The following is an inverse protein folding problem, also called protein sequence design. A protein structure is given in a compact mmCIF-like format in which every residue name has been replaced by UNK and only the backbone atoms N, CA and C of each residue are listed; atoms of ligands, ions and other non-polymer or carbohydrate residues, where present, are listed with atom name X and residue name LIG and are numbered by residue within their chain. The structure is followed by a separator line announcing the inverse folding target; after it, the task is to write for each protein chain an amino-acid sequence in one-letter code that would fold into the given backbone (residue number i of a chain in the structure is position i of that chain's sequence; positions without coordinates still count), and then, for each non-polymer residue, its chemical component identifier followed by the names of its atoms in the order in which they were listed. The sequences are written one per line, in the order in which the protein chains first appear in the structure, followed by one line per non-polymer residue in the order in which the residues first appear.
data_IF_006335906374
#
_entry.id   IF_006335906374
#
_cell.length_a   1.000
_cell.length_b   1.000
_cell.length_c   1.000
_cell.angle_alpha   90.00
_cell.angle_beta   90.00
_cell.angle_gamma   90.00
#
_symmetry.space_group_name_H-M   'P 1'
#
loop_
_entity.id
_entity.type
_entity.pdbx_description
1 polymer ?
#
# COMPACT_ATOMS: atom_id res chain seq x y z
N UNK A 1 -0.95 -19.49 7.29
CA UNK A 1 -1.89 -18.90 7.50
C UNK A 1 -1.02 -17.40 8.08
N UNK A 2 -1.71 -15.99 7.54
CA UNK A 2 -1.29 -15.09 8.20
C UNK A 2 -1.58 -15.01 9.69
N UNK A 3 -0.86 -13.41 10.05
CA UNK A 3 -1.13 -13.03 10.97
C UNK A 3 -1.34 -11.53 11.32
N UNK A 4 -2.00 -11.18 12.35
CA UNK A 4 -1.73 -10.11 12.35
C UNK A 4 -0.83 -9.73 13.52
N UNK A 5 0.20 -8.54 13.47
CA UNK A 5 1.72 -8.08 14.53
C UNK A 5 1.31 -7.22 15.30
N UNK A 6 0.52 -6.31 14.85
CA UNK A 6 0.19 -4.84 15.65
C UNK A 6 -0.69 -4.40 15.48
N UNK A 7 -1.27 -4.09 16.10
CA UNK A 7 -2.93 -3.14 16.20
C UNK A 7 -2.18 -2.03 17.21
N UNK A 8 -2.52 -0.94 16.91
CA UNK A 8 -2.46 0.20 17.58
C UNK A 8 -3.26 1.31 17.04
N UNK A 9 -3.85 2.20 18.30
CA UNK A 9 -4.88 3.50 17.33
C UNK A 9 -4.66 4.52 18.84
N UNK A 10 -5.00 5.50 18.15
CA UNK A 10 -4.92 6.98 19.22
C UNK A 10 -6.43 7.51 18.42
N UNK A 11 -7.23 7.73 19.39
CA UNK A 11 -8.48 8.17 18.69
C UNK A 11 -8.46 9.51 18.00
N UNK A 12 -9.15 10.07 16.85
CA UNK A 12 -9.09 10.89 16.04
C UNK A 12 -7.41 11.59 15.37
N UNK A 13 -5.97 10.64 16.24
CA UNK A 13 -5.08 10.45 15.68
C UNK A 13 -4.53 9.77 14.55
N UNK A 14 -4.41 8.50 14.99
CA UNK A 14 -4.24 7.45 13.94
C UNK A 14 -4.63 6.14 14.12
N UNK A 15 -4.91 5.48 12.94
CA UNK A 15 -5.24 4.08 12.96
C UNK A 15 -3.76 3.19 13.01
N UNK A 16 -3.14 2.26 12.88
CA UNK A 16 -2.25 1.59 12.45
C UNK A 16 -2.37 0.01 12.42
N UNK A 17 -1.97 -1.08 11.69
CA UNK A 17 -1.75 -2.16 11.94
C UNK A 17 -1.08 -2.60 10.78
N UNK A 18 0.23 -3.66 11.05
CA UNK A 18 0.69 -4.60 10.66
C UNK A 18 0.57 -5.88 10.66
N UNK A 19 0.50 -6.20 9.40
CA UNK A 19 0.22 -8.21 9.11
C UNK A 19 1.24 -8.44 8.51
N UNK A 20 1.63 -9.69 9.21
CA UNK A 20 2.37 -10.55 7.99
C UNK A 20 1.88 -11.58 7.45
N UNK A 21 1.70 -11.80 6.31
CA UNK A 21 0.79 -12.45 5.18
C UNK A 21 1.69 -13.23 4.69
N UNK A 22 3.22 -13.79 4.84
CA UNK A 22 4.26 -14.63 4.13
C UNK A 22 3.74 -16.51 4.27
N UNK A 23 2.79 -16.61 5.16
CA UNK A 23 2.49 -17.85 5.33
C UNK A 23 0.84 -17.73 4.69
N UNK A 24 0.25 -16.86 3.71
CA UNK A 24 -0.83 -17.26 2.77
C UNK A 24 -0.65 -17.83 1.84
N UNK A 25 1.36 -17.57 1.49
CA UNK A 25 1.57 -18.52 0.25
C UNK A 25 2.36 -19.38 0.32
N UNK A 26 2.63 -19.99 -0.92
CA UNK A 26 3.44 -21.41 -0.96
C UNK A 26 4.95 -20.90 -0.33
N UNK A 27 5.62 -21.37 0.25
CA UNK A 27 6.99 -20.86 0.45
C UNK A 27 8.13 -21.00 -0.40
N UNK A 28 7.76 -22.08 -1.71
CA UNK A 28 8.53 -22.05 -2.62
C UNK A 28 8.72 -20.87 -3.41
N UNK A 29 7.22 -19.94 -3.31
CA UNK A 29 7.17 -18.65 -4.48
C UNK A 29 7.63 -17.37 -3.18
N UNK A 30 7.50 -17.33 -1.99
CA UNK A 30 7.80 -16.09 -1.83
C UNK A 30 8.86 -16.46 0.15
N UNK A 31 9.32 -15.57 0.24
CA UNK A 31 9.96 -15.54 1.95
C UNK A 31 9.54 -14.73 2.55
N UNK A 32 8.74 -13.27 1.93
CA UNK A 32 8.12 -12.71 2.90
C UNK A 32 7.03 -11.77 2.36
N UNK A 33 6.65 -11.34 3.19
CA UNK A 33 5.33 -10.61 2.45
C UNK A 33 4.27 -9.63 4.18
N UNK A 34 5.25 -8.47 4.22
CA UNK A 34 3.94 -7.51 5.36
C UNK A 34 3.20 -6.54 4.62
N UNK A 35 2.42 -6.59 5.72
CA UNK A 35 1.48 -4.88 5.12
C UNK A 35 1.34 -3.96 5.97
N UNK A 36 1.54 -3.16 6.00
CA UNK A 36 1.75 -2.10 7.09
C UNK A 36 0.71 -0.70 6.73
N UNK A 37 -0.04 -0.12 7.52
CA UNK A 37 -1.89 0.36 7.21
C UNK A 37 -1.71 1.56 8.05
N UNK A 38 -1.32 2.41 7.35
CA UNK A 38 -2.33 3.81 9.03
C UNK A 38 -2.94 4.35 8.27
N UNK A 39 -4.82 4.79 9.00
CA UNK A 39 -5.47 5.28 8.70
C UNK A 39 -5.19 6.71 9.74
N UNK A 40 -5.27 8.12 8.97
CA UNK A 40 -5.25 9.25 9.84
C UNK A 40 -6.75 9.79 9.63
N UNK A 41 -7.40 10.10 10.41
CA UNK A 41 -8.99 10.68 10.29
C UNK A 41 -9.19 11.94 9.78
N UNK A 42 -7.80 12.73 10.64
CA UNK A 42 -8.91 14.60 10.20
C UNK A 42 -8.10 14.77 9.10
N UNK A 43 -7.53 14.27 8.11
CA UNK A 43 -7.12 14.04 6.80
C UNK A 43 -7.95 13.53 6.00
N UNK A 44 -8.49 12.69 6.34
CA UNK A 44 -9.42 11.04 5.66
C UNK A 44 -8.07 10.73 4.58
N UNK A 45 -7.12 10.13 5.03
CA UNK A 45 -5.84 9.82 4.50
C UNK A 45 -5.09 8.38 4.82
N UNK A 46 -5.15 7.23 4.07
CA UNK A 46 -4.92 6.53 4.07
C UNK A 46 -3.11 5.63 3.68
N UNK A 47 -2.64 5.19 4.23
CA UNK A 47 -1.55 4.82 3.63
C UNK A 47 -1.45 3.22 3.73
N UNK A 48 -1.09 2.70 3.03
CA UNK A 48 -0.81 1.47 2.43
C UNK A 48 0.79 0.97 2.32
N UNK A 49 1.69 0.33 3.07
CA UNK A 49 3.50 -0.13 2.98
C UNK A 49 3.31 -1.42 2.86
N UNK A 50 3.52 -1.78 2.06
CA UNK A 50 3.85 -3.24 1.55
C UNK A 50 5.70 -3.43 1.26
N UNK A 51 6.44 -4.76 1.86
CA UNK A 51 7.43 -5.53 2.17
C UNK A 51 6.93 -6.69 1.38
N UNK A 52 7.12 -6.86 -0.17
CA UNK A 52 7.34 -8.32 -0.78
C UNK A 52 8.67 -9.19 -1.07
N UNK A 53 9.24 -10.29 -0.56
CA UNK A 53 10.29 -10.64 -0.96
C UNK A 53 9.60 -11.87 -1.47
N UNK A 54 10.58 -12.48 -2.84
CA UNK A 54 10.35 -13.16 -3.38
C UNK A 54 11.32 -14.61 -3.32
N UNK A 55 11.00 -15.61 -3.85
CA UNK A 55 12.08 -16.62 -4.12
C UNK A 55 13.06 -16.36 -4.95
N UNK A 56 12.26 -15.93 -6.18
CA UNK A 56 13.00 -15.74 -7.47
C UNK A 56 12.50 -14.17 -7.65
N UNK A 57 13.19 -13.27 -8.45
CA UNK A 57 13.54 -12.15 -8.68
C UNK A 57 12.33 -11.90 -10.07
N UNK A 58 12.55 -13.14 -10.78
CA UNK A 58 11.76 -13.02 -11.93
C UNK A 58 10.20 -12.84 -12.03
N UNK A 59 9.86 -14.02 -10.70
CA UNK A 59 8.33 -14.25 -9.95
C UNK A 59 7.57 -12.22 -9.73
N UNK A 60 6.57 -11.89 -10.62
CA UNK A 60 6.43 -10.80 -10.97
C UNK A 60 5.45 -10.54 -9.99
N UNK A 61 5.62 -9.53 -9.56
CA UNK A 61 4.43 -8.67 -8.56
C UNK A 61 3.97 -7.60 -8.59
N UNK A 62 2.28 -7.62 -8.16
CA UNK A 62 1.72 -6.57 -8.53
C UNK A 62 0.94 -6.23 -7.07
N UNK A 63 0.74 -5.17 -6.91
CA UNK A 63 -0.05 -4.33 -6.19
C UNK A 63 -1.58 -4.47 -6.51
N UNK A 64 -2.64 -4.77 -6.26
CA UNK A 64 -3.90 -4.84 -7.00
C UNK A 64 -4.94 -3.46 -6.19
N UNK A 65 -5.28 -3.17 -6.88
CA UNK A 65 -6.59 -2.08 -6.48
C UNK A 65 -7.94 -2.03 -7.02
N UNK A 66 -9.34 -2.46 -6.66
CA UNK A 66 -10.09 -2.64 -7.07
C UNK A 66 -10.85 -1.69 -7.23
N UNK A 67 -12.24 -1.94 -8.42
CA UNK A 67 -13.09 -0.59 -8.02
C UNK A 67 -14.00 -0.87 -9.01
N UNK A 68 -15.29 -0.10 -8.97
CA UNK A 68 -16.43 -0.77 -9.89
C UNK A 68 -16.46 -0.25 -11.37
N UNK A 69 -16.16 0.90 -11.53
CA UNK A 69 -16.12 2.20 -12.88
C UNK A 69 -14.30 2.31 -13.00
N UNK A 70 -14.22 2.25 -13.96
CA UNK A 70 -13.60 2.83 -14.75
C UNK A 70 -12.44 3.87 -14.24
N UNK A 71 -11.13 3.41 -14.06
CA UNK A 71 -10.43 4.70 -12.92
C UNK A 71 -9.83 5.76 -13.97
N UNK A 72 -9.60 6.71 -13.41
CA UNK A 72 -8.77 7.78 -14.31
C UNK A 72 -7.44 7.29 -14.05
N UNK A 73 -6.41 7.93 -14.65
CA UNK A 73 -4.70 7.77 -14.63
C UNK A 73 -3.99 9.01 -15.07
N UNK A 74 -3.06 9.49 -14.20
CA UNK A 74 -2.66 10.85 -14.76
C UNK A 74 -1.78 10.26 -15.26
N UNK A 75 -1.37 11.38 -15.89
CA UNK A 75 0.07 11.49 -16.98
C UNK A 75 1.10 10.82 -16.78
N UNK A 76 1.32 11.34 -15.25
CA UNK A 76 2.64 10.60 -15.11
C UNK A 76 2.75 8.85 -14.57
N UNK A 77 1.05 8.67 -14.92
CA UNK A 77 1.08 7.05 -14.43
C UNK A 77 1.39 6.93 -12.81
N UNK A 78 1.19 8.47 -11.81
CA UNK A 78 1.55 7.84 -10.21
C UNK A 78 0.41 8.26 -9.34
N UNK A 79 -0.62 8.98 -10.37
CA UNK A 79 -1.92 9.17 -9.25
C UNK A 79 -3.00 8.44 -10.45
N UNK A 80 -3.72 7.47 -9.52
CA UNK A 80 -5.18 7.15 -10.06
C UNK A 80 -6.02 7.25 -8.98
N UNK A 81 -7.40 7.27 -9.68
CA UNK A 81 -8.73 8.13 -9.40
C UNK A 81 -9.78 6.61 -9.30
N UNK A 82 -10.61 6.34 -8.60
CA UNK A 82 -11.93 5.65 -8.51
C UNK A 82 -12.78 6.41 -7.70
N UNK A 83 -13.87 6.29 -8.44
CA UNK A 83 -15.38 6.93 -7.88
C UNK A 83 -16.69 6.00 -8.34
N UNK A 84 -17.43 6.46 -7.40
CA UNK A 84 -18.63 5.73 -7.37
C UNK A 84 -19.76 6.60 -6.21
N UNK A 85 -20.94 6.97 -7.13
CA UNK A 85 -21.79 7.79 -7.07
C UNK A 85 -21.02 9.48 -6.25
N UNK A 86 -21.52 9.72 -4.92
CA UNK A 86 -20.57 10.86 -4.50
C UNK A 86 -19.02 10.90 -4.03
N UNK A 87 -18.52 9.25 -4.13
CA UNK A 87 -17.18 9.18 -3.02
C UNK A 87 -16.57 8.91 -4.19
N UNK A 88 -15.24 9.42 -3.90
CA UNK A 88 -13.84 8.92 -4.60
C UNK A 88 -12.61 9.36 -3.64
N UNK A 89 -11.80 8.33 -4.50
CA UNK A 89 -10.43 7.54 -3.73
C UNK A 89 -9.53 8.19 -4.72
N UNK A 90 -8.65 9.15 -4.45
CA UNK A 90 -7.40 9.11 -5.14
C UNK A 90 -6.08 8.40 -4.47
N UNK A 91 -5.26 7.94 -5.11
CA UNK A 91 -4.58 6.97 -5.15
C UNK A 91 -3.39 7.69 -5.46
N UNK A 92 -1.92 8.14 -4.64
CA UNK A 92 -0.63 8.20 -5.09
C UNK A 92 0.32 7.05 -5.00
N UNK A 93 0.67 6.58 -5.84
CA UNK A 93 1.83 5.60 -5.97
C UNK A 93 3.30 5.76 -5.82
N UNK A 94 3.99 5.83 -4.76
CA UNK A 94 4.71 6.67 -4.42
C UNK A 94 6.41 5.35 -5.01
N UNK A 95 6.22 4.13 -3.92
CA UNK A 95 6.59 2.49 -4.69
C UNK A 95 5.88 1.80 -5.15
N UNK A 96 6.98 1.18 -6.30
CA UNK A 96 8.40 1.45 -6.40
C UNK A 96 8.84 2.57 -7.51
N UNK A 97 9.65 3.31 -7.47
CA UNK A 97 9.73 4.38 -8.05
C UNK A 97 9.81 3.99 -9.49
N UNK A 98 9.95 2.84 -9.98
CA UNK A 98 9.87 2.91 -11.50
C UNK A 98 8.84 1.75 -11.55
N UNK A 99 7.22 2.16 -12.01
CA UNK A 99 6.54 1.05 -11.90
C UNK A 99 5.47 1.52 -13.24
N UNK A 100 5.24 -0.12 -13.70
CA UNK A 100 4.24 -0.25 -14.76
C UNK A 100 2.87 -0.25 -14.24
N UNK A 101 1.93 1.06 -14.30
CA UNK A 101 0.52 1.29 -13.58
C UNK A 101 -0.21 0.77 -14.06
N UNK A 102 -1.31 -0.40 -14.78
CA UNK A 102 -2.17 -0.63 -15.77
C UNK A 102 -3.20 -0.36 -15.15
N UNK A 103 -4.38 0.08 -15.68
CA UNK A 103 -5.98 0.19 -15.53
C UNK A 103 -6.49 -1.22 -16.36
N UNK A 104 -7.14 -2.47 -15.94
CA UNK A 104 -7.54 -3.71 -16.46
C UNK A 104 -8.83 -3.51 -15.74
N UNK A 105 -9.82 -3.82 -16.83
CA UNK A 105 -11.29 -4.06 -16.88
C UNK A 105 -12.04 -3.63 -17.85
N UNK A 106 -13.32 -3.53 -17.68
CA UNK A 106 -14.62 -3.48 -18.50
C UNK A 106 -15.08 -4.83 -19.38
N UNK A 107 -15.84 -4.89 -20.42
CA UNK A 107 -16.72 -5.14 -20.87
C UNK A 107 -15.31 -6.74 -21.47
N UNK A 108 -15.46 -7.74 -20.46
CA UNK A 108 -14.48 -9.00 -21.16
C UNK A 108 -13.24 -8.97 -20.48
N UNK A 109 -13.18 -8.40 -19.35
CA UNK A 109 -11.52 -8.13 -18.46
C UNK A 109 -11.94 -7.92 -17.19
N UNK A 110 -13.21 -8.08 -16.75
CA UNK A 110 -13.53 -7.77 -15.25
C UNK A 110 -12.76 -8.35 -14.36
N UNK A 111 -12.94 -9.84 -15.12
CA UNK A 111 -12.18 -11.34 -13.99
C UNK A 111 -11.15 -11.93 -14.97
N UNK A 112 -10.16 -10.94 -15.07
CA UNK A 112 -8.94 -11.40 -15.89
C UNK A 112 -7.96 -11.76 -15.41
N UNK A 113 -7.61 -13.27 -15.16
CA UNK A 113 -6.47 -13.43 -14.58
C UNK A 113 -5.19 -13.41 -15.49
N UNK A 114 -3.77 -12.81 -14.78
CA UNK A 114 -3.02 -12.74 -15.65
C UNK A 114 -1.97 -14.11 -15.76
N UNK A 115 -2.51 -15.14 -15.37
CA UNK A 115 -2.10 -16.83 -15.63
C UNK A 115 -3.09 -17.36 -16.32
N UNK A 116 -2.28 -18.49 -16.97
CA UNK A 116 -3.68 -19.86 -17.23
C UNK A 116 -3.83 -20.87 -15.77
N UNK A 117 -4.88 -21.21 -16.37
CA UNK A 117 -5.11 -22.61 -15.78
C UNK A 117 -4.15 -23.67 -15.18
N UNK A 118 -2.79 -23.58 -16.03
CA UNK A 118 -1.70 -24.54 -16.11
C UNK A 118 -0.60 -23.84 -15.15
N UNK A 119 -0.94 -22.70 -15.10
CA UNK A 119 0.25 -21.78 -14.04
C UNK A 119 1.44 -21.25 -15.31
N UNK A 120 0.83 -21.16 -16.57
CA UNK A 120 1.50 -20.50 -17.49
C UNK A 120 1.95 -18.73 -17.64
N UNK A 121 2.80 -18.76 -18.46
CA UNK A 121 3.35 -16.71 -18.32
C UNK A 121 2.50 -16.09 -17.98
N UNK A 122 2.64 -15.03 -17.17
CA UNK A 122 2.00 -13.49 -16.96
C UNK A 122 1.89 -13.01 -18.60
N UNK A 123 0.38 -13.08 -18.56
CA UNK A 123 -0.31 -12.26 -20.14
C UNK A 123 -0.80 -13.46 -20.72
N UNK A 124 -0.57 -15.06 -20.26
CA UNK A 124 -1.32 -15.84 -20.89
C UNK A 124 -3.19 -16.21 -20.19
N UNK A 125 -2.93 -15.78 -19.57
CA UNK A 125 -4.07 -15.90 -18.85
C UNK A 125 -5.77 -15.61 -19.13
N UNK A 126 -6.56 -15.83 -19.11
CA UNK A 126 -7.87 -15.31 -19.74
C UNK A 126 -9.28 -14.63 -18.56
N UNK A 127 -10.29 -14.17 -19.18
CA UNK A 127 -11.02 -13.35 -18.14
C UNK A 127 -12.10 -14.72 -17.75
N UNK A 128 -12.35 -14.52 -16.65
CA UNK A 128 -13.47 -15.87 -16.44
C UNK A 128 -14.85 -15.29 -15.88
N UNK A 129 -16.08 -15.53 -16.74
CA UNK A 129 -17.59 -15.34 -16.77
C UNK A 129 -17.89 -15.30 -15.08
N UNK A 130 -18.55 -14.48 -15.01
CA UNK A 130 -19.11 -14.31 -13.58
C UNK A 130 -20.85 -14.96 -13.88
N UNK A 131 -20.86 -15.90 -12.59
CA UNK A 131 -22.11 -16.96 -12.71
C UNK A 131 -23.35 -16.40 -13.15
N UNK A 132 -24.75 -16.57 -13.36
CA UNK A 132 -26.17 -15.89 -13.32
C UNK A 132 -26.37 -15.47 -11.71
N UNK A 133 -26.55 -14.34 -11.24
CA UNK A 133 -26.81 -14.05 -9.85
C UNK A 133 -28.15 -14.94 -9.46
N UNK A 134 -29.17 -15.69 -10.43
CA UNK A 134 -29.99 -16.35 -9.88
C UNK A 134 -29.25 -17.80 -9.41
N UNK A 135 -28.07 -18.24 -10.03
CA UNK A 135 -27.69 -19.40 -10.15
C UNK A 135 -28.39 -19.76 -11.07
N UNK A 136 -28.24 -21.42 -11.62
CA UNK A 136 -28.49 -22.25 -13.04
C UNK A 136 -28.12 -23.35 -12.98
N UNK A 137 -28.09 -24.51 -13.71
CA UNK A 137 -27.00 -25.17 -14.07
C UNK A 137 -25.25 -24.89 -14.46
N UNK A 138 -24.90 -25.80 -13.75
CA UNK A 138 -23.28 -25.95 -13.90
C UNK A 138 -23.07 -25.39 -15.90
N UNK A 139 -22.19 -24.59 -15.96
CA UNK A 139 -21.41 -24.58 -17.39
C UNK A 139 -21.54 -25.27 -18.48
N UNK A 140 -21.71 -25.29 -19.75
CA UNK A 140 -21.91 -26.57 -20.33
C UNK A 140 -19.80 -26.55 -21.10
N UNK A 141 -19.29 -25.70 -20.67
CA UNK A 141 -17.81 -25.48 -21.43
C UNK A 141 -17.09 -26.63 -20.29
N UNK A 142 -16.52 -27.47 -20.49
CA UNK A 142 -15.58 -28.33 -19.52
C UNK A 142 -14.65 -28.15 -18.48
N UNK A 143 -13.97 -26.80 -19.09
CA UNK A 143 -13.06 -26.30 -17.89
C UNK A 143 -13.71 -25.54 -16.73
N UNK A 144 -14.91 -25.32 -17.35
CA UNK A 144 -15.75 -24.39 -15.96
C UNK A 144 -16.11 -25.29 -15.19
N UNK A 145 -16.48 -26.59 -16.07
CA UNK A 145 -17.72 -27.60 -15.10
C UNK A 145 -16.88 -28.34 -14.47
N UNK A 146 -15.76 -28.13 -14.73
CA UNK A 146 -14.41 -29.19 -13.77
C UNK A 146 -13.73 -28.16 -12.84
N UNK A 147 -13.53 -27.24 -12.87
CA UNK A 147 -13.66 -26.18 -11.98
C UNK A 147 -14.56 -26.16 -10.78
N UNK A 148 -15.77 -26.31 -11.02
CA UNK A 148 -16.87 -26.25 -10.16
C UNK A 148 -16.99 -27.46 -9.49
N UNK A 149 -16.53 -28.84 -10.13
CA UNK A 149 -16.66 -29.94 -9.81
C UNK A 149 -14.88 -30.27 -8.70
N UNK A 150 -13.99 -29.84 -8.90
CA UNK A 150 -12.87 -29.61 -8.13
C UNK A 150 -13.35 -29.33 -6.48
N UNK A 151 -14.03 -27.93 -6.71
CA UNK A 151 -13.90 -26.96 -5.48
C UNK A 151 -14.97 -27.90 -4.46
N UNK A 152 -16.29 -28.18 -5.31
CA UNK A 152 -17.58 -28.45 -4.78
C UNK A 152 -18.27 -29.96 -4.53
N UNK A 153 -17.22 -30.61 -4.87
CA UNK A 153 -17.55 -32.07 -5.27
C UNK A 153 -17.99 -32.68 -6.52
N UNK A 154 -17.81 -33.83 -6.90
CA UNK A 154 -18.88 -34.90 -7.96
C UNK A 154 -20.24 -34.95 -8.28
N UNK A 155 -20.91 -34.73 -6.92
CA UNK A 155 -22.35 -34.19 -7.07
C UNK A 155 -22.76 -32.98 -7.09
N UNK A 156 -21.88 -32.14 -7.16
CA UNK A 156 -22.54 -30.87 -7.06
C UNK A 156 -22.67 -30.49 -8.59
N UNK A 157 -24.15 -30.35 -8.46
CA UNK A 157 -25.51 -30.35 -9.86
C UNK A 157 -25.94 -28.98 -10.36
N UNK A 158 -25.80 -28.42 -9.41
CA UNK A 158 -26.13 -26.64 -9.79
C UNK A 158 -25.63 -25.25 -9.18
N UNK A 159 -25.80 -24.07 -9.67
CA UNK A 159 -24.79 -23.21 -8.87
C UNK A 159 -25.65 -22.55 -8.44
N UNK A 160 -26.13 -22.32 -6.69
CA UNK A 160 -26.72 -21.74 -6.18
C UNK A 160 -26.72 -20.13 -6.34
N UNK A 161 -28.06 -19.82 -6.20
CA UNK A 161 -28.33 -18.24 -5.99
C UNK A 161 -27.52 -17.35 -5.41
N UNK A 162 -26.77 -16.44 -5.46
CA UNK A 162 -25.48 -16.03 -5.11
C UNK A 162 -25.68 -14.14 -4.84
N UNK A 163 -25.35 -13.76 -3.70
CA UNK A 163 -25.18 -12.33 -3.57
C UNK A 163 -25.12 -11.02 -5.09
N UNK A 164 -24.41 -11.70 -5.60
CA UNK A 164 -24.74 -10.70 -6.86
C UNK A 164 -26.18 -10.17 -7.43
N UNK A 165 -27.28 -10.74 -6.86
CA UNK A 165 -28.42 -10.00 -6.92
C UNK A 165 -28.23 -8.65 -6.03
N UNK A 166 -27.99 -8.27 -5.52
CA UNK A 166 -28.01 -7.17 -4.43
C UNK A 166 -26.23 -6.18 -4.35
N UNK A 167 -25.41 -7.02 -5.52
CA UNK A 167 -23.92 -6.30 -5.04
C UNK A 167 -23.65 -6.07 -6.50
N UNK A 168 -23.17 -4.77 -7.16
CA UNK A 168 -22.07 -4.65 -7.74
C UNK A 168 -20.91 -4.48 -7.93
N UNK A 169 -20.54 -5.82 -9.06
CA UNK A 169 -19.10 -6.41 -8.44
C UNK A 169 -18.33 -5.16 -9.46
N UNK A 170 -17.27 -5.77 -8.70
CA UNK A 170 -15.88 -4.58 -9.50
C UNK A 170 -15.54 -5.28 -11.37
N UNK A 171 -16.07 -4.27 -11.82
CA UNK A 171 -15.15 -4.49 -12.80
C UNK A 171 -14.03 -3.97 -13.55
N UNK A 172 -13.27 -3.37 -12.76
CA UNK A 172 -12.44 -2.73 -13.18
C UNK A 172 -10.71 -2.63 -11.91
N UNK A 173 -10.04 -2.77 -12.18
CA UNK A 173 -8.31 -2.52 -11.11
C UNK A 173 -7.41 -2.20 -11.68
N UNK A 174 -6.64 -1.32 -10.73
CA UNK A 174 -5.48 -0.98 -11.08
C UNK A 174 -4.27 -1.90 -10.74
N UNK A 175 -3.23 -2.21 -11.55
CA UNK A 175 -2.43 -3.06 -11.60
C UNK A 175 -0.95 -2.16 -11.22
N UNK A 176 -0.14 -2.38 -10.30
CA UNK A 176 0.90 -1.83 -9.66
C UNK A 176 2.40 -3.02 -9.92
N UNK A 177 2.85 -3.03 -11.03
CA UNK A 177 4.35 -3.33 -10.75
C UNK A 177 5.79 -3.27 -10.99
N UNK A 178 6.73 -3.19 -10.07
CA UNK A 178 7.98 -2.73 -10.09
C UNK A 178 8.36 -3.02 -11.65
N UNK A 179 8.89 -2.46 -12.48
CA UNK A 179 9.60 -2.49 -14.23
C UNK A 179 10.61 -3.15 -14.16
N UNK A 180 11.16 -3.49 -12.86
CA UNK A 180 12.62 -4.59 -12.99
C UNK A 180 12.52 -5.42 -12.07
N UNK A 181 13.06 -6.53 -12.30
CA UNK A 181 13.18 -7.89 -11.69
C UNK A 181 13.59 -7.78 -10.39
N UNK A 182 13.26 -7.79 -9.24
CA UNK A 182 14.27 -7.68 -8.24
C UNK A 182 13.61 -8.82 -6.92
N UNK A 183 14.13 -9.58 -6.10
CA UNK A 183 13.73 -10.28 -4.93
C UNK A 183 12.87 -9.51 -4.42
N UNK A 184 13.24 -8.13 -3.96
CA UNK A 184 12.51 -7.35 -2.72
C UNK A 184 11.89 -6.10 -3.63
N UNK A 185 10.88 -6.16 -2.90
CA UNK A 185 10.21 -4.68 -3.55
C UNK A 185 9.31 -4.61 -2.35
N UNK A 186 9.04 -2.88 -2.88
CA UNK A 186 8.50 -2.47 -1.47
C UNK A 186 7.59 -1.72 -2.62
N UNK A 187 6.23 -1.17 -1.63
CA UNK A 187 4.89 -0.48 -2.72
C UNK A 187 4.81 0.42 -1.37
N UNK A 188 4.18 1.72 -1.91
CA UNK A 188 4.00 2.56 -1.07
C UNK A 188 3.00 3.42 -1.66
N UNK A 189 1.93 2.96 -1.29
CA UNK A 189 0.38 4.04 -1.30
C UNK A 189 0.03 5.09 -0.38
N UNK A 190 -0.60 6.24 -0.85
CA UNK A 190 -1.30 7.20 -0.24
C UNK A 190 -2.69 7.10 -0.70
N UNK A 191 -3.50 7.00 -0.01
CA UNK A 191 -4.94 7.47 -0.33
C UNK A 191 -5.70 8.48 0.34
N UNK A 192 -6.49 9.53 -0.62
CA UNK A 192 -6.96 10.47 -0.19
C UNK A 192 -8.72 9.89 0.02
N UNK A 193 -9.40 10.18 0.77
CA UNK A 193 -10.79 9.19 0.53
C UNK A 193 -11.72 10.39 0.67
N UNK A 194 -12.85 10.76 0.02
CA UNK A 194 -13.38 12.04 0.21
C UNK A 194 -15.04 12.01 -0.81
N UNK A 195 -15.23 13.09 -1.14
CA UNK A 195 -15.95 13.52 -2.04
C UNK A 195 -15.58 13.42 -3.96
N UNK A 196 -16.47 13.26 -4.54
CA UNK A 196 -15.84 13.89 -5.84
C UNK A 196 -15.22 15.21 -6.11
N UNK A 197 -13.75 15.11 -6.78
CA UNK A 197 -13.41 16.17 -6.11
C UNK A 197 -13.32 16.95 -5.58
N UNK A 198 -12.92 16.50 -4.15
CA UNK A 198 -12.73 16.62 -2.97
C UNK A 198 -11.07 15.85 -2.80
N UNK A 199 -11.00 15.35 -3.51
CA UNK A 199 -9.65 14.37 -3.46
C UNK A 199 -8.40 14.94 -4.36
N UNK A 200 -6.83 14.73 -4.32
CA UNK A 200 -6.19 14.83 -4.88
C UNK A 200 -5.52 16.51 -5.48
N UNK A 201 -6.09 17.46 -4.40
CA UNK A 201 -5.60 18.55 -4.07
C UNK A 201 -4.32 18.69 -3.39
N UNK A 202 -3.62 17.69 -2.41
CA UNK A 202 -2.95 18.09 -1.62
C UNK A 202 -1.63 17.32 -2.53
N UNK A 203 -0.17 17.59 -1.82
CA UNK A 203 0.65 17.33 -2.83
C UNK A 203 0.88 16.04 -1.98
N UNK A 204 1.54 15.46 -2.28
CA UNK A 204 1.91 13.95 -1.97
C UNK A 204 3.78 13.06 -1.94
N UNK A 205 4.65 13.58 -0.62
CA UNK A 205 6.04 13.17 -1.80
C UNK A 205 6.29 11.90 -1.04
N UNK A 206 7.40 10.73 -1.24
CA UNK A 206 8.19 9.92 -0.98
C UNK A 206 9.06 10.54 0.24
N UNK A 207 8.93 9.60 1.45
CA UNK A 207 10.47 9.59 2.24
C UNK A 207 11.23 8.44 1.60
N UNK A 208 12.56 8.55 1.99
CA UNK A 208 13.43 7.66 1.54
C UNK A 208 14.78 7.85 2.57
N UNK A 209 15.14 7.06 2.80
CA UNK A 209 16.92 7.24 3.61
C UNK A 209 17.17 5.50 3.78
N UNK A 210 17.90 6.03 5.06
CA UNK A 210 19.15 4.46 5.95
C UNK A 210 17.48 3.88 6.29
N UNK A 211 17.56 2.43 6.17
CA UNK A 211 16.64 1.38 7.35
C UNK A 211 15.17 1.91 7.21
N UNK A 212 14.71 3.27 6.76
CA UNK A 212 13.19 4.12 7.09
C UNK A 212 13.04 4.06 5.48
N UNK A 213 11.34 4.16 5.25
CA UNK A 213 10.71 4.57 4.28
C UNK A 213 9.67 5.60 4.73
N UNK A 214 8.55 5.58 3.47
CA UNK A 214 7.27 6.19 3.73
C UNK A 214 7.25 7.42 3.38
N UNK A 215 6.09 8.41 3.50
CA UNK A 215 5.32 9.30 3.03
C UNK A 215 5.08 10.77 3.69
N UNK A 216 5.61 11.93 2.92
CA UNK A 216 4.71 13.10 3.70
C UNK A 216 3.28 13.40 2.59
N UNK A 217 2.52 13.93 3.67
CA UNK A 217 1.51 14.74 2.99
C UNK A 217 0.99 15.91 3.49
N UNK A 218 0.47 16.57 2.61
CA UNK A 218 0.53 18.11 2.80
C UNK A 218 -0.13 18.84 3.61
N UNK A 219 -0.11 19.41 5.01
CA UNK A 219 -0.73 20.01 5.77
C UNK A 219 -1.54 18.40 6.62
N UNK A 220 -0.45 17.68 6.68
CA UNK A 220 -0.97 16.39 7.65
C UNK A 220 0.08 15.24 8.07
N UNK A 221 -0.09 14.32 7.95
CA UNK A 221 1.47 13.65 8.64
C UNK A 221 2.12 13.07 7.54
N UNK A 222 3.58 13.23 8.25
CA UNK A 222 4.39 12.32 7.33
C UNK A 222 4.42 10.81 8.59
N UNK A 223 4.65 9.82 7.73
CA UNK A 223 4.20 8.86 8.25
C UNK A 223 5.44 7.83 7.82
N UNK A 224 6.42 7.25 8.62
CA UNK A 224 8.07 6.73 8.13
C UNK A 224 7.51 5.08 8.80
N UNK A 225 7.80 4.07 8.01
CA UNK A 225 7.89 2.93 8.23
C UNK A 225 9.33 2.19 8.30
N UNK A 226 9.43 1.24 8.86
CA UNK A 226 10.73 0.07 8.57
C UNK A 226 10.92 -0.54 7.11
N UNK A 227 11.99 -0.44 6.69
CA UNK A 227 12.39 -1.39 5.90
C UNK A 227 13.72 -2.40 6.34
N UNK A 228 13.48 -2.47 7.21
CA UNK A 228 14.44 -3.69 7.70
C UNK A 228 13.56 -5.09 8.61
N UNK A 229 14.40 -5.92 8.73
CA UNK A 229 13.83 -7.07 8.96
C UNK A 229 13.48 -7.23 10.71
N UNK A 230 14.03 -6.36 11.48
CA UNK A 230 14.46 -5.93 12.47
C UNK A 230 13.52 -4.82 13.47
N UNK A 231 13.97 -4.71 14.59
CA UNK A 231 13.02 -3.14 15.22
C UNK A 231 14.22 -2.05 15.15
N UNK A 232 13.91 -1.03 14.41
CA UNK A 232 15.02 -0.19 14.49
C UNK A 232 15.40 0.66 15.71
N UNK A 233 16.45 0.49 15.80
CA UNK A 233 17.42 1.13 16.62
C UNK A 233 17.96 2.40 16.28
N UNK A 234 18.16 2.40 14.72
CA UNK A 234 18.55 3.53 14.03
C UNK A 234 18.63 3.37 12.61
N UNK A 235 18.28 4.85 12.46
CA UNK A 235 17.60 5.29 10.41
C UNK A 235 17.72 6.81 10.55
N UNK A 236 17.74 6.88 9.33
CA UNK A 236 17.74 8.26 8.72
C UNK A 236 16.61 8.20 7.83
N UNK A 237 16.18 9.58 7.05
CA UNK A 237 14.92 10.07 5.97
C UNK A 237 15.07 11.03 6.26
N UNK A 238 14.66 11.40 4.33
CA UNK A 238 15.36 12.94 4.39
C UNK A 238 13.18 13.22 4.04
N UNK A 239 13.20 14.67 5.12
CA UNK A 239 12.20 15.20 5.29
C UNK A 239 12.21 16.23 4.15
N UNK A 240 10.81 16.01 2.75
CA UNK A 240 10.43 17.05 1.38
C UNK A 240 9.98 18.00 1.86
N UNK A 241 10.68 19.38 1.19
CA UNK A 241 9.68 20.75 1.03
C UNK A 241 8.32 20.81 1.15
N UNK A 242 7.82 20.50 1.86
CA UNK A 242 6.44 19.92 2.03
C UNK A 242 5.87 19.85 4.13
N UNK A 243 4.89 21.04 3.94
CA UNK A 243 4.84 21.05 5.59
C UNK A 243 4.05 19.99 6.09
N UNK A 244 4.11 19.33 6.93
CA UNK A 244 3.30 18.49 7.86
C UNK A 244 3.25 18.64 9.06
N UNK A 245 2.28 17.92 9.70
CA UNK A 245 1.62 18.64 11.06
C UNK A 245 1.86 17.79 12.07
N UNK A 246 2.18 16.18 11.96
CA UNK A 246 2.82 15.56 12.59
C UNK A 246 3.54 14.71 11.74
N UNK A 247 4.31 13.80 12.48
CA UNK A 247 5.14 12.57 12.62
C UNK A 247 4.37 10.99 13.12
N UNK A 248 4.79 10.16 12.39
CA UNK A 248 4.30 8.62 13.12
C UNK A 248 5.57 8.04 12.42
N UNK A 249 6.11 7.38 13.14
CA UNK A 249 7.27 6.23 12.89
C UNK A 249 6.76 5.04 13.71
N UNK A 250 6.94 4.10 12.91
CA UNK A 250 6.52 2.61 13.09
C UNK A 250 7.82 1.98 12.76
N UNK A 251 7.69 0.99 13.59
CA UNK A 251 8.93 -0.71 13.97
C UNK A 251 10.18 -0.05 14.71
N UNK A 252 9.92 0.82 15.17
CA UNK A 252 10.84 0.89 16.35
C UNK A 252 11.25 -0.24 17.54
N UNK A 253 12.38 -0.46 18.02
CA UNK A 253 12.15 -1.00 19.13
C UNK A 253 11.15 -0.45 20.29
N UNK A 254 10.21 -1.81 20.88
CA UNK A 254 9.36 -1.27 21.71
C UNK A 254 10.02 -0.40 23.06
N UNK A 255 9.22 0.16 23.89
CA UNK A 255 9.12 0.38 25.37
C UNK A 255 11.14 1.40 25.24
N UNK A 256 10.96 1.88 24.15
CA UNK A 256 12.91 2.36 24.31
C UNK A 256 12.93 3.87 23.69
N UNK A 257 14.37 4.27 24.94
CA UNK A 257 14.23 5.97 24.03
C UNK A 257 14.63 5.89 23.19
N UNK A 258 14.44 7.28 22.30
CA UNK A 258 14.94 7.58 21.15
C UNK A 258 15.21 9.20 21.08
N UNK A 259 16.34 9.39 19.90
CA UNK A 259 16.46 10.97 19.77
C UNK A 259 16.50 10.95 18.23
N UNK A 260 15.13 11.59 18.05
CA UNK A 260 14.78 12.22 16.61
C UNK A 260 15.44 13.56 16.50
N UNK A 261 16.45 13.59 15.67
CA UNK A 261 17.56 14.89 15.27
C UNK A 261 17.12 15.70 13.97
N UNK A 262 16.97 16.56 14.09
CA UNK A 262 16.35 17.07 12.41
C UNK A 262 17.54 17.77 11.88
N UNK A 263 18.08 18.04 11.32
CA UNK A 263 19.19 18.96 10.82
C UNK A 263 18.91 19.31 9.02
N UNK A 264 19.76 20.23 8.40
CA UNK A 264 19.50 20.55 7.04
C UNK A 264 20.07 19.42 6.09
N UNK A 265 19.30 19.39 5.24
CA UNK A 265 19.09 18.36 3.88
C UNK A 265 20.37 18.88 3.41
N UNK A 266 21.20 17.34 3.02
CA UNK A 266 22.03 17.56 2.03
C UNK A 266 21.91 18.16 0.99
N UNK A 267 20.57 17.94 0.29
CA UNK A 267 20.28 18.18 -1.15
C UNK A 267 19.14 18.75 -0.98
N UNK A 268 18.93 20.25 -1.64
CA UNK A 268 17.64 21.02 -1.67
C UNK A 268 17.82 22.08 -2.53
N UNK A 269 16.12 22.06 -2.99
CA UNK A 269 16.39 23.16 -4.02
C UNK A 269 15.26 24.51 -3.07
N UNK A 270 15.68 24.49 -2.20
CA UNK A 270 14.77 25.73 -1.44
C UNK A 270 15.21 26.58 -1.19
N UNK A 271 15.04 27.80 -1.71
CA UNK A 271 16.30 28.61 -0.98
C UNK A 271 16.10 29.75 0.47
N UNK A 272 15.56 28.82 1.00
CA UNK A 272 15.34 29.23 2.94
C UNK A 272 15.51 28.01 3.28
N UNK A 273 15.98 26.84 2.77
CA UNK A 273 16.41 25.54 3.50
C UNK A 273 17.45 25.78 4.74
N UNK A 274 17.74 25.24 5.60
CA UNK A 274 18.72 24.79 6.25
C UNK A 274 19.87 24.69 5.54
N UNK A 275 21.21 25.03 5.84
CA UNK A 275 22.60 24.48 5.26
C UNK A 275 22.22 23.02 6.10
N UNK A 276 23.08 22.39 5.48
CA UNK A 276 23.44 21.04 5.25
C UNK A 276 23.99 20.61 6.43
N UNK A 277 23.34 19.48 7.03
CA UNK A 277 23.68 19.41 8.86
C UNK A 277 23.84 19.85 9.39
N UNK A 278 23.67 21.51 9.63
CA UNK A 278 23.34 21.98 10.49
C UNK A 278 22.24 21.83 11.59
N UNK A 279 22.46 21.43 12.88
CA UNK A 279 20.86 20.75 14.06
C UNK A 279 19.86 21.95 14.02
N UNK A 280 18.99 21.32 14.23
CA UNK A 280 17.61 22.69 13.74
C UNK A 280 17.24 22.11 15.11
N UNK A 281 16.85 21.16 15.83
CA UNK A 281 15.86 20.42 16.87
C UNK A 281 16.56 19.03 17.14
N UNK A 282 16.22 18.18 18.00
CA UNK A 282 16.22 17.60 18.87
C UNK A 282 15.35 17.14 19.78
N UNK A 283 14.90 15.88 20.27
CA UNK A 283 13.45 15.23 20.37
C UNK A 283 13.59 14.13 20.95
N UNK A 284 13.78 14.18 22.39
CA UNK A 284 14.28 12.94 23.22
C UNK A 284 12.88 12.10 23.34
N UNK A 285 12.79 11.00 22.88
CA UNK A 285 11.26 10.21 23.10
C UNK A 285 11.16 9.05 23.24
N UNK A 286 10.13 8.18 23.78
CA UNK A 286 10.22 7.00 24.18
C UNK A 286 8.88 6.40 23.42
N UNK A 287 9.47 5.21 22.40
CA UNK A 287 8.34 4.30 21.96
C UNK A 287 7.23 4.18 22.74
N UNK A 288 5.98 3.15 22.13
CA UNK A 288 5.48 2.51 23.11
C UNK A 288 5.40 1.11 22.98
N UNK A 289 4.79 0.39 23.55
CA UNK A 289 5.38 -0.97 24.06
C UNK A 289 4.72 -1.64 22.50
N UNK A 290 4.07 -0.53 21.48
CA UNK A 290 4.01 -1.62 20.44
C UNK A 290 5.58 -1.22 19.19
N UNK A 291 5.98 -0.23 19.81
CA UNK A 291 7.25 -0.17 18.70
C UNK A 291 7.08 1.68 17.80
N UNK A 292 5.66 2.10 18.67
CA UNK A 292 5.45 3.59 17.77
C UNK A 292 5.73 4.92 18.52
N UNK A 293 6.17 5.76 17.67
CA UNK A 293 6.14 7.31 17.68
C UNK A 293 5.20 7.62 17.49
N UNK A 294 4.48 8.92 17.97
CA UNK A 294 3.44 9.82 17.23
C UNK A 294 3.92 11.15 17.46
N UNK A 295 4.14 12.38 17.16
CA UNK A 295 4.60 13.99 17.29
C UNK A 295 4.03 14.74 16.91
N UNK A 296 3.08 15.42 17.13
CA UNK A 296 2.78 17.34 16.66
C UNK A 296 3.72 17.81 16.36
N UNK A 297 3.90 18.40 14.73
CA UNK A 297 4.68 19.21 14.93
C UNK A 297 4.66 20.82 14.14
N UNK A 298 4.83 21.42 14.21
CA UNK A 298 4.07 22.85 12.94
C UNK A 298 5.23 22.78 12.14
N UNK A 299 4.75 22.23 10.75
CA UNK A 299 5.46 22.73 9.35
C UNK A 299 6.63 21.94 9.17
N UNK A 300 6.42 20.23 9.67
CA UNK A 300 7.83 19.96 9.31
C UNK A 300 7.99 19.56 7.89
N UNK A 301 8.73 19.64 7.32
CA UNK A 301 9.54 19.75 6.14
C UNK A 301 10.94 20.44 5.73
N UNK A 302 11.80 19.98 4.80
CA UNK A 302 12.75 20.36 4.35
C UNK A 302 13.97 20.42 5.10
N UNK A 303 13.98 18.91 6.00
CA UNK A 303 14.95 18.48 6.55
C UNK A 303 15.52 16.96 6.69
N UNK A 304 16.81 16.61 7.01
CA UNK A 304 17.09 15.16 7.37
C UNK A 304 16.51 14.96 9.08
N UNK A 305 15.73 13.78 8.74
CA UNK A 305 15.57 13.05 10.38
C UNK A 305 16.65 11.59 10.85
N UNK A 306 17.43 11.79 11.59
CA UNK A 306 18.34 10.81 12.35
C UNK A 306 17.46 10.14 13.52
N UNK A 307 16.89 9.06 13.61
CA UNK A 307 16.90 8.41 14.64
C UNK A 307 17.88 7.46 15.45
N UNK A 308 18.08 7.37 16.60
CA UNK A 308 19.04 6.61 17.29
C UNK A 308 17.89 6.40 18.80
N UNK A 309 18.46 5.27 19.06
CA UNK A 309 18.34 4.79 20.51
C UNK A 309 19.37 5.29 21.20
N UNK A 310 19.09 5.72 22.55
CA UNK A 310 19.58 6.02 23.85
C UNK A 310 19.53 5.24 24.33
#
# INVERSE_FOLDING_TARGET
MGSMRVIDYVPDQYHYAMGDASRAYSSRKLRRFTREIVYVPGPDVFFVFDRVVSQNPTFRKAWLLHGVNQPSVDQNARTFRFNDGAGEVTVHSLLPRDADITPRGGPGNEFYTPGDAQGGQWGSGQNWPSEPPQGGPLPDDPELRHMWKTFWGDDFSQILSSNHKNVVPGAWRVEVSPSKPAEEDFFLHVFEIGNQGATGHKRVKLLDGANLSGAAFESGPAVVFSTTDFEITTGEVSLPDLGCDSLLITGLQPDSVFELNFAGLNITQSPSAVQPGIPVSMLRIRSNDKGIVRVDVQRLGNLRLRIARV
#
